data_IF_571491483621
#
_entry.id   IF_571491483621
#
_cell.length_a   1.000
_cell.length_b   1.000
_cell.length_c   1.000
_cell.angle_alpha   90.00
_cell.angle_beta   90.00
_cell.angle_gamma   90.00
#
_symmetry.space_group_name_H-M   'P 1'
#
loop_
_entity.id
_entity.type
_entity.pdbx_description
1 polymer ?
#
# COMPACT_ATOMS: atom_id res chain seq x y z
N UNK A 1 5.74 -5.42 2.97
CA UNK A 1 6.88 -5.59 3.66
C UNK A 1 7.32 -4.92 4.19
N UNK A 2 6.36 -4.50 5.76
CA UNK A 2 6.40 -3.18 6.12
C UNK A 2 7.83 -3.48 7.08
N UNK A 3 8.80 -2.16 6.51
CA UNK A 3 9.43 -1.78 7.00
C UNK A 3 9.21 -1.37 8.43
N UNK A 4 9.76 -2.12 9.65
CA UNK A 4 9.50 -1.37 11.38
C UNK A 4 10.84 -1.38 11.82
N UNK A 5 10.71 -0.39 12.77
CA UNK A 5 11.97 -0.45 13.88
C UNK A 5 11.64 -0.22 15.03
N UNK A 6 11.60 -0.87 15.79
CA UNK A 6 10.60 -0.83 17.41
C UNK A 6 12.33 -0.43 18.31
N UNK A 7 11.97 0.59 18.86
CA UNK A 7 11.88 1.11 20.52
C UNK A 7 11.14 1.62 21.52
N UNK A 8 11.47 0.43 22.67
CA UNK A 8 10.48 -0.04 23.57
C UNK A 8 11.40 0.70 24.87
N UNK A 9 10.45 1.64 25.14
CA UNK A 9 10.52 2.44 26.90
C UNK A 9 10.13 1.68 27.98
N UNK A 10 10.37 1.36 28.99
CA UNK A 10 9.61 1.06 30.36
C UNK A 10 9.07 2.17 31.01
N UNK A 11 7.54 2.19 31.50
CA UNK A 11 7.01 3.28 32.29
C UNK A 11 6.53 2.56 33.39
N UNK A 12 6.51 3.04 34.48
CA UNK A 12 6.27 2.32 35.87
C UNK A 12 4.72 1.77 35.49
N UNK A 13 3.97 1.97 34.57
CA UNK A 13 2.18 1.79 34.65
C UNK A 13 2.07 0.80 33.62
N UNK A 14 3.50 0.74 32.64
CA UNK A 14 3.17 -0.48 31.32
C UNK A 14 4.41 -0.34 30.65
N UNK A 15 4.51 -0.88 29.57
CA UNK A 15 5.37 -1.07 28.53
C UNK A 15 4.39 0.10 26.90
N UNK A 16 5.43 0.82 27.05
CA UNK A 16 4.68 1.52 25.88
C UNK A 16 5.80 1.24 24.74
N UNK A 17 5.30 0.46 23.68
CA UNK A 17 5.92 0.16 22.36
C UNK A 17 5.89 0.86 21.14
N UNK A 18 6.94 1.97 20.97
CA UNK A 18 6.80 3.31 19.74
C UNK A 18 7.19 2.30 18.64
N UNK A 19 6.35 2.07 17.74
CA UNK A 19 6.68 1.90 16.18
C UNK A 19 6.47 2.97 15.73
N UNK A 20 7.92 3.25 14.81
CA UNK A 20 7.72 4.01 14.01
C UNK A 20 7.24 3.72 12.40
N UNK A 21 5.92 4.22 12.15
CA UNK A 21 5.56 3.77 10.85
C UNK A 21 6.23 4.71 9.60
N UNK A 22 6.71 3.94 8.39
CA UNK A 22 7.09 4.95 7.30
C UNK A 22 5.69 4.80 6.55
N UNK A 23 5.60 5.47 5.57
CA UNK A 23 4.66 5.84 5.05
C UNK A 23 4.66 4.62 4.15
N UNK A 24 3.65 3.42 3.59
CA UNK A 24 3.60 2.77 2.61
C UNK A 24 3.89 3.31 1.15
N UNK A 25 4.46 2.07 0.47
CA UNK A 25 4.52 2.86 -0.85
C UNK A 25 3.47 2.34 -1.55
N UNK A 26 3.02 2.76 -3.28
CA UNK A 26 2.08 2.67 -4.23
C UNK A 26 1.87 0.61 -4.36
N UNK A 27 3.35 -0.30 -4.46
CA UNK A 27 3.47 -1.40 -4.75
C UNK A 27 2.99 -1.90 -3.49
N UNK A 28 3.20 -1.88 -2.10
CA UNK A 28 2.96 -2.16 -0.87
C UNK A 28 1.41 -1.82 -0.83
N UNK A 29 0.63 -0.82 -1.74
CA UNK A 29 -0.17 -0.57 -1.62
C UNK A 29 -1.36 -1.78 -2.17
N UNK A 30 -0.87 -2.07 -3.43
CA UNK A 30 -1.55 -2.89 -4.49
C UNK A 30 -1.59 -4.02 -3.89
N UNK A 31 -0.26 -4.67 -3.27
CA UNK A 31 -0.46 -5.94 -2.56
C UNK A 31 -1.24 -6.18 -1.63
N UNK A 32 -1.88 -4.46 -0.53
CA UNK A 32 -2.44 -4.93 0.30
C UNK A 32 -4.04 -5.18 -0.03
N UNK A 33 -4.32 -4.83 -1.21
CA UNK A 33 -5.60 -4.47 -1.38
C UNK A 33 -5.76 -6.67 -2.46
N UNK A 34 -4.69 -7.33 -2.07
CA UNK A 34 -5.20 -8.51 -2.15
C UNK A 34 -5.43 -8.91 -4.10
N UNK A 35 -4.80 -7.67 -4.97
CA UNK A 35 -4.71 -8.62 -5.97
C UNK A 35 -3.28 -7.67 -7.06
N UNK A 36 -2.49 -7.37 -6.29
CA UNK A 36 -1.33 -6.15 -6.96
C UNK A 36 -0.50 -6.94 -7.92
N UNK A 37 -0.29 -8.18 -7.56
CA UNK A 37 0.85 -8.98 -7.46
C UNK A 37 1.49 -9.15 -9.25
N UNK A 38 -0.04 -9.66 -9.84
CA UNK A 38 -0.13 -9.72 -11.60
C UNK A 38 -0.37 -7.73 -12.58
N UNK A 39 -0.39 -7.43 -11.80
CA UNK A 39 -0.71 -6.40 -12.03
C UNK A 39 0.60 -5.08 -11.88
N UNK A 40 1.42 -5.91 -11.39
CA UNK A 40 2.56 -4.98 -11.01
C UNK A 40 3.91 -5.76 -11.22
N UNK A 41 3.35 -7.03 -11.95
CA UNK A 41 4.20 -7.90 -13.14
C UNK A 41 4.02 -7.43 -14.12
N UNK A 42 2.68 -7.30 -14.65
CA UNK A 42 2.36 -6.59 -16.28
C UNK A 42 2.82 -5.15 -16.32
N UNK A 43 2.73 -4.71 -15.34
CA UNK A 43 3.30 -3.32 -16.03
C UNK A 43 4.82 -3.08 -15.54
N UNK A 44 5.72 -4.07 -14.57
CA UNK A 44 6.50 -4.30 -15.02
C UNK A 44 7.42 -4.35 -16.59
N UNK A 45 6.67 -5.77 -16.96
CA UNK A 45 6.52 -5.81 -18.24
C UNK A 45 6.64 -5.07 -19.05
N UNK A 46 5.49 -4.28 -19.56
CA UNK A 46 4.99 -2.92 -20.07
C UNK A 46 6.10 -1.88 -20.26
N UNK A 47 6.69 -1.71 -18.95
CA UNK A 47 7.58 -0.07 -18.78
C UNK A 47 9.01 -0.98 -19.11
N UNK A 48 9.79 -2.38 -19.14
CA UNK A 48 10.73 -3.19 -19.26
C UNK A 48 10.74 -3.14 -21.15
N UNK A 49 9.56 -3.51 -21.91
CA UNK A 49 9.30 -3.79 -23.12
C UNK A 49 8.99 -1.98 -23.68
N UNK A 50 8.76 -1.35 -23.30
CA UNK A 50 8.23 0.20 -23.46
C UNK A 50 7.23 0.39 -24.26
N UNK A 51 6.54 -0.54 -24.26
CA UNK A 51 4.68 -0.73 -24.35
C UNK A 51 3.77 0.09 -23.62
N UNK A 52 2.31 0.27 -24.10
CA UNK A 52 1.90 0.77 -23.39
C UNK A 52 0.87 -0.22 -23.14
N UNK A 53 0.77 -0.09 -21.47
CA UNK A 53 -0.72 -0.99 -20.95
C UNK A 53 -1.78 -0.83 -21.95
N UNK A 54 -2.67 -2.15 -21.97
CA UNK A 54 -4.09 -2.30 -22.28
C UNK A 54 -4.76 -0.93 -21.69
N UNK A 55 -5.27 -0.55 -22.22
CA UNK A 55 -6.66 0.99 -21.32
C UNK A 55 -7.29 0.29 -20.58
N UNK A 56 -7.70 -1.01 -20.21
CA UNK A 56 -8.37 -0.97 -19.31
C UNK A 56 -7.78 -1.65 -17.92
N UNK A 57 -6.56 -1.95 -17.69
CA UNK A 57 -5.82 -2.04 -16.95
C UNK A 57 -4.74 -0.76 -16.78
N UNK A 58 -4.57 0.09 -17.39
CA UNK A 58 -4.10 1.95 -17.34
C UNK A 58 -5.22 2.63 -16.42
N UNK A 59 -6.14 2.04 -16.40
CA UNK A 59 -7.55 3.09 -16.03
C UNK A 59 -7.76 2.21 -14.83
N UNK A 60 -7.50 1.20 -14.23
CA UNK A 60 -7.57 0.36 -13.36
C UNK A 60 -6.41 0.82 -12.41
N UNK A 61 -5.49 0.98 -13.09
CA UNK A 61 -3.84 1.65 -12.11
C UNK A 61 -3.96 2.71 -11.77
N UNK A 62 -4.24 3.65 -12.88
CA UNK A 62 -4.58 5.22 -12.63
C UNK A 62 -5.66 5.39 -11.46
N UNK A 63 -7.01 4.61 -11.73
CA UNK A 63 -7.79 4.68 -10.02
C UNK A 63 -7.05 4.20 -8.84
N UNK A 64 -6.35 3.33 -9.10
CA UNK A 64 -5.30 3.08 -7.85
C UNK A 64 -5.14 3.87 -7.27
N UNK A 65 -3.75 4.46 -8.07
CA UNK A 65 -3.19 5.20 -7.86
C UNK A 65 -3.51 6.72 -6.87
N UNK A 66 -5.34 7.07 -7.65
CA UNK A 66 -5.81 8.34 -7.36
C UNK A 66 -6.25 8.14 -5.73
N UNK A 67 -6.91 6.68 -5.81
CA UNK A 67 -7.17 6.09 -4.27
C UNK A 67 -5.54 5.82 -3.06
N UNK A 68 -4.74 5.86 -3.77
CA UNK A 68 -3.52 5.88 -2.75
C UNK A 68 -3.32 7.28 -2.29
N UNK A 69 -3.31 8.54 -3.23
CA UNK A 69 -3.08 9.69 -2.86
C UNK A 69 -4.21 10.35 -2.06
N UNK A 70 -5.11 10.06 -2.09
CA UNK A 70 -6.34 10.66 -1.05
C UNK A 70 -5.95 9.76 0.18
N UNK A 71 -6.13 8.65 -0.01
CA UNK A 71 -5.39 7.80 1.49
C UNK A 71 -4.23 8.33 2.30
N UNK A 72 -3.25 8.85 1.38
CA UNK A 72 -2.06 8.85 1.24
C UNK A 72 -0.98 7.29 1.94
N UNK A 73 -0.21 7.83 2.40
CA UNK A 73 1.13 6.53 2.74
C UNK A 73 0.81 6.07 4.16
N UNK A 74 0.07 6.80 4.92
CA UNK A 74 -0.32 6.94 6.13
C UNK A 74 -0.65 4.89 6.31
N UNK A 75 -0.17 4.24 7.31
CA UNK A 75 -0.78 2.21 7.12
C UNK A 75 -1.73 2.80 7.52
N UNK A 76 -2.37 3.52 8.87
CA UNK A 76 -3.52 2.77 9.42
C UNK A 76 -4.67 3.76 8.82
N UNK A 77 -4.23 4.68 7.64
CA UNK A 77 -5.17 5.42 6.87
C UNK A 77 -5.69 4.35 5.75
N UNK A 78 -5.05 3.60 4.96
CA UNK A 78 -4.77 2.48 4.19
C UNK A 78 -5.69 0.84 4.68
N UNK A 79 -5.26 0.51 5.89
CA UNK A 79 -6.00 -0.02 6.04
C UNK A 79 -7.73 -0.07 7.18
N UNK A 80 -7.67 1.33 7.30
CA UNK A 80 -9.08 1.75 7.73
C UNK A 80 -9.94 1.66 6.00
N UNK A 81 -9.20 2.12 5.27
CA UNK A 81 -9.65 2.01 3.60
C UNK A 81 -10.01 0.70 3.06
N UNK A 82 -9.15 -0.04 3.42
CA UNK A 82 -9.43 -1.41 2.58
C UNK A 82 -10.08 -2.04 3.50
N UNK A 83 -10.20 -2.02 4.91
CA UNK A 83 -11.38 -2.93 5.44
C UNK A 83 -13.09 -2.47 5.47
N UNK A 84 -12.92 -1.08 5.15
CA UNK A 84 -13.88 -0.45 4.76
C UNK A 84 -14.61 -0.89 3.40
N UNK A 85 -13.59 -0.93 2.53
CA UNK A 85 -14.15 -1.54 0.73
C UNK A 85 -14.15 -2.76 0.73
N UNK A 86 -13.74 -3.83 1.51
CA UNK A 86 -13.88 -5.30 1.61
C UNK A 86 -15.49 -5.34 2.09
N UNK A 87 -15.79 -4.76 2.84
CA UNK A 87 -16.62 -5.42 4.21
C UNK A 87 -18.03 -4.92 3.30
N UNK A 88 -18.05 -4.50 1.69
CA UNK A 88 -19.40 -4.68 0.84
C UNK A 88 -19.22 -5.31 -0.12
#
# INVERSE_FOLDING_TARGET
MFRRTLRKAFIPIGTIEEVSMYPLDFEEFLYAYGGGESVIEYLRDCYINRISPDESTHDLVLKRLKEYLICGGLPQAVDAYINQKIRY
#
